data_IF_272062286254
#
_entry.id   IF_272062286254
#
_cell.length_a   1.000
_cell.length_b   1.000
_cell.length_c   1.000
_cell.angle_alpha   90.00
_cell.angle_beta   90.00
_cell.angle_gamma   90.00
#
_symmetry.space_group_name_H-M   'P 1'
#
loop_
_entity.id
_entity.type
_entity.pdbx_description
1 polymer ?
#
# COMPACT_ATOMS: atom_id res chain seq x y z
N UNK A 1 29.32 -46.06 -46.88
CA UNK A 1 30.05 -46.77 -48.27
C UNK A 1 29.35 -45.95 -49.36
N UNK A 2 30.17 -44.85 -49.46
CA UNK A 2 29.68 -44.50 -51.29
C UNK A 2 30.93 -44.64 -52.45
N UNK A 3 31.30 -45.21 -53.11
CA UNK A 3 32.17 -45.62 -53.07
C UNK A 3 33.50 -44.31 -54.41
N UNK A 4 34.65 -44.82 -54.20
CA UNK A 4 35.69 -43.89 -55.10
C UNK A 4 35.69 -43.71 -56.47
N UNK A 5 36.34 -43.00 -57.06
CA UNK A 5 37.20 -42.70 -58.27
C UNK A 5 37.59 -41.25 -58.17
N UNK A 6 39.14 -41.08 -58.19
CA UNK A 6 40.16 -40.84 -58.61
C UNK A 6 40.33 -40.27 -60.20
N UNK A 7 41.51 -39.80 -60.17
CA UNK A 7 42.38 -39.39 -61.34
C UNK A 7 41.77 -37.90 -62.15
N UNK A 8 42.45 -36.95 -62.53
CA UNK A 8 44.08 -36.83 -62.40
C UNK A 8 44.11 -35.84 -63.30
N UNK A 9 45.54 -35.15 -63.18
CA UNK A 9 46.15 -34.47 -63.68
C UNK A 9 46.01 -33.35 -65.48
N UNK A 10 46.83 -32.21 -65.26
CA UNK A 10 48.00 -31.64 -65.11
C UNK A 10 48.28 -30.27 -66.23
N UNK A 11 48.78 -29.35 -66.22
CA UNK A 11 49.83 -28.54 -67.35
C UNK A 11 49.83 -27.20 -66.92
N UNK A 12 50.52 -26.77 -66.25
CA UNK A 12 51.51 -26.04 -66.97
C UNK A 12 51.44 -24.68 -67.84
N UNK A 13 52.08 -23.70 -67.50
CA UNK A 13 53.71 -23.31 -67.70
C UNK A 13 53.31 -21.58 -66.93
N UNK A 14 54.97 -21.33 -66.31
CA UNK A 14 55.53 -20.74 -66.45
C UNK A 14 55.39 -18.84 -66.86
N UNK A 15 55.96 -17.70 -65.71
CA UNK A 15 56.41 -16.51 -66.67
C UNK A 15 57.10 -15.74 -65.37
N UNK A 16 58.74 -16.06 -65.96
CA UNK A 16 59.35 -15.47 -65.01
C UNK A 16 60.31 -14.89 -65.87
N UNK A 17 60.46 -13.06 -65.21
CA UNK A 17 61.18 -11.98 -65.70
C UNK A 17 62.50 -11.80 -64.44
N UNK A 18 63.44 -11.48 -64.48
CA UNK A 18 64.83 -11.29 -63.58
C UNK A 18 65.46 -9.54 -64.00
N UNK A 19 65.92 -9.62 -63.32
CA UNK A 19 67.40 -8.48 -63.50
C UNK A 19 67.33 -7.05 -62.97
N UNK A 20 68.03 -6.41 -62.48
CA UNK A 20 69.29 -6.29 -61.22
C UNK A 20 69.27 -5.10 -60.68
N UNK A 21 70.05 -5.27 -59.53
CA UNK A 21 70.74 -4.68 -58.14
C UNK A 21 71.10 -3.00 -58.95
N UNK A 22 70.91 -2.00 -58.35
CA UNK A 22 71.53 -1.03 -58.00
C UNK A 22 71.70 -0.11 -56.55
N UNK A 23 72.85 -0.10 -55.54
CA UNK A 23 73.59 0.58 -54.86
C UNK A 23 72.93 1.75 -53.78
N UNK A 24 73.38 1.69 -52.76
CA UNK A 24 73.14 2.88 -51.50
C UNK A 24 73.60 4.25 -51.44
N UNK A 25 73.43 5.03 -51.40
CA UNK A 25 74.14 6.29 -51.07
C UNK A 25 73.78 7.13 -49.92
N UNK A 26 74.31 7.87 -49.16
CA UNK A 26 73.76 8.33 -47.46
C UNK A 26 74.01 10.03 -47.49
N UNK A 27 72.81 9.96 -46.90
CA UNK A 27 73.00 11.44 -45.71
C UNK A 27 73.29 12.87 -46.52
N UNK A 28 71.98 13.66 -45.73
CA UNK A 28 72.18 15.03 -45.39
C UNK A 28 71.33 15.47 -45.10
N UNK A 29 71.22 16.05 -43.93
CA UNK A 29 69.94 17.06 -43.01
C UNK A 29 70.95 18.08 -42.28
N UNK A 30 69.95 19.13 -42.62
CA UNK A 30 70.86 20.63 -41.86
C UNK A 30 70.30 21.29 -40.88
N UNK A 31 70.80 21.71 -40.03
CA UNK A 31 70.85 22.15 -38.43
C UNK A 31 69.71 22.73 -38.31
N UNK A 32 68.93 22.33 -36.81
CA UNK A 32 68.40 23.12 -36.17
C UNK A 32 68.65 24.55 -35.90
N UNK A 33 67.83 25.82 -35.99
CA UNK A 33 67.54 26.90 -35.51
C UNK A 33 67.08 26.90 -34.31
N UNK A 34 67.83 26.88 -33.00
CA UNK A 34 67.49 27.23 -31.68
C UNK A 34 66.65 29.00 -31.27
N UNK A 35 65.98 28.94 -30.31
CA UNK A 35 65.36 30.21 -29.29
C UNK A 35 64.50 31.44 -29.87
N UNK A 36 62.98 30.88 -29.47
CA UNK A 36 61.88 31.99 -28.82
C UNK A 36 61.68 31.35 -27.81
N UNK A 37 61.75 32.19 -26.31
CA UNK A 37 61.39 31.51 -25.55
C UNK A 37 59.76 32.20 -25.43
N UNK A 38 58.89 30.96 -25.13
CA UNK A 38 57.08 31.09 -25.21
C UNK A 38 56.61 31.41 -23.57
N UNK A 39 56.81 32.20 -22.92
CA UNK A 39 56.19 32.27 -21.62
C UNK A 39 54.18 32.31 -22.05
N UNK A 40 54.13 30.70 -21.31
CA UNK A 40 52.66 30.74 -21.25
C UNK A 40 51.48 30.92 -19.85
N UNK A 41 50.71 31.56 -20.22
CA UNK A 41 49.94 32.17 -19.38
C UNK A 41 49.54 30.63 -18.04
N UNK A 42 49.32 30.99 -16.54
CA UNK A 42 49.27 29.66 -15.88
C UNK A 42 47.22 29.37 -15.56
N UNK A 43 46.83 28.77 -16.26
CA UNK A 43 45.02 28.89 -16.89
C UNK A 43 44.49 28.06 -14.89
N UNK A 44 44.18 28.74 -14.77
CA UNK A 44 43.29 28.11 -13.62
C UNK A 44 42.49 27.06 -13.20
N UNK A 45 43.15 25.92 -13.47
CA UNK A 45 42.62 24.66 -13.93
C UNK A 45 41.61 23.98 -12.81
N UNK A 46 42.09 24.19 -11.44
CA UNK A 46 42.02 23.21 -10.53
C UNK A 46 40.39 23.58 -10.75
N UNK A 47 39.43 24.67 -10.84
CA UNK A 47 38.01 25.10 -10.29
C UNK A 47 37.49 24.04 -11.67
N UNK A 48 37.51 23.75 -12.68
CA UNK A 48 37.28 22.73 -13.63
C UNK A 48 37.34 21.65 -13.38
N UNK A 49 38.27 20.75 -12.90
CA UNK A 49 38.50 19.47 -12.71
C UNK A 49 37.31 19.37 -11.24
N UNK A 50 37.09 19.87 -10.03
CA UNK A 50 36.29 19.78 -9.01
C UNK A 50 34.74 20.16 -9.52
N UNK A 51 34.53 20.85 -10.22
CA UNK A 51 33.31 21.26 -11.15
C UNK A 51 32.78 19.89 -11.79
N UNK A 52 33.74 19.03 -12.48
CA UNK A 52 33.22 17.94 -13.09
C UNK A 52 33.98 16.56 -12.57
N UNK A 53 34.36 16.83 -11.15
CA UNK A 53 34.34 15.58 -10.14
C UNK A 53 32.83 15.27 -9.51
N UNK A 54 32.25 17.10 -9.33
CA UNK A 54 31.24 17.06 -8.59
C UNK A 54 30.09 16.40 -9.34
N UNK A 55 29.97 16.69 -10.86
CA UNK A 55 28.88 16.36 -11.93
C UNK A 55 28.99 14.97 -11.97
N UNK A 56 30.34 14.18 -12.44
CA UNK A 56 30.39 12.90 -12.16
C UNK A 56 30.19 12.02 -10.99
N UNK A 57 29.99 12.58 -9.92
CA UNK A 57 29.68 11.81 -8.44
C UNK A 57 28.18 11.57 -8.64
N UNK A 58 27.77 13.04 -8.82
CA UNK A 58 26.46 13.33 -9.03
C UNK A 58 25.95 12.43 -10.25
N UNK A 59 26.09 12.11 -11.32
CA UNK A 59 25.95 11.58 -12.17
C UNK A 59 25.67 9.54 -12.00
N UNK A 60 27.25 9.38 -11.10
CA UNK A 60 27.69 7.80 -10.36
C UNK A 60 26.31 7.70 -9.36
N UNK A 61 25.74 8.62 -8.81
CA UNK A 61 24.68 8.40 -7.88
C UNK A 61 23.59 8.30 -8.21
N UNK A 62 23.28 9.03 -9.19
CA UNK A 62 21.84 9.07 -9.74
C UNK A 62 21.68 7.64 -10.39
N UNK A 63 22.49 7.08 -11.59
CA UNK A 63 22.98 6.45 -12.22
C UNK A 63 22.64 4.65 -11.30
N UNK A 64 23.28 4.61 -9.56
CA UNK A 64 23.36 3.47 -8.56
C UNK A 64 22.05 3.76 -7.85
N UNK A 65 21.17 4.99 -7.90
CA UNK A 65 19.67 4.92 -7.29
C UNK A 65 18.72 4.42 -8.03
N UNK A 66 18.83 4.51 -9.35
CA UNK A 66 18.24 4.28 -10.64
C UNK A 66 17.86 3.02 -10.83
N UNK A 67 19.73 2.14 -10.56
CA UNK A 67 19.55 0.54 -10.59
C UNK A 67 19.65 0.20 -9.51
N UNK A 68 19.49 0.10 -8.41
CA UNK A 68 18.87 -0.04 -7.25
C UNK A 68 17.37 -0.05 -6.87
N UNK A 69 16.64 1.10 -7.50
CA UNK A 69 15.14 0.92 -7.60
C UNK A 69 14.88 0.50 -8.29
N UNK A 70 15.57 0.19 -9.88
CA UNK A 70 15.06 -1.18 -10.67
C UNK A 70 15.41 -2.43 -10.02
N UNK A 71 16.55 -2.85 -9.52
CA UNK A 71 16.57 -4.68 -8.99
C UNK A 71 15.70 -4.42 -7.83
N UNK A 72 15.07 -3.56 -7.26
CA UNK A 72 14.28 -3.70 -6.26
C UNK A 72 12.69 -3.93 -6.82
N UNK A 73 12.43 -3.22 -7.78
CA UNK A 73 11.56 -3.12 -8.25
C UNK A 73 11.37 -4.96 -9.33
N UNK A 74 13.13 -5.94 -9.84
CA UNK A 74 12.82 -6.81 -10.20
C UNK A 74 13.06 -8.05 -9.42
N UNK A 75 13.57 -7.98 -8.14
CA UNK A 75 13.59 -8.65 -7.06
C UNK A 75 11.66 -8.89 -6.75
N UNK A 76 11.03 -8.61 -6.63
CA UNK A 76 9.67 -8.12 -5.64
C UNK A 76 9.10 -9.18 -7.37
N UNK A 77 9.39 -8.95 -8.45
CA UNK A 77 9.36 -9.43 -9.58
C UNK A 77 8.71 -11.03 -9.76
N UNK A 78 10.24 -11.79 -9.16
CA UNK A 78 10.89 -13.27 -9.31
C UNK A 78 10.76 -14.07 -8.37
N UNK A 79 10.15 -13.35 -6.62
CA UNK A 79 10.08 -14.61 -5.71
C UNK A 79 8.92 -14.54 -4.76
N UNK A 80 8.43 -15.44 -4.81
CA UNK A 80 7.55 -15.48 -3.96
C UNK A 80 5.85 -15.57 -4.56
N UNK A 81 5.59 -16.26 -5.56
CA UNK A 81 4.55 -16.57 -6.17
C UNK A 81 3.29 -17.92 -5.38
N UNK A 82 2.52 -17.38 -5.71
CA UNK A 82 0.75 -17.79 -4.94
C UNK A 82 1.03 -19.54 -5.27
N UNK A 83 0.46 -19.97 -4.41
CA UNK A 83 0.71 -21.55 -4.48
C UNK A 83 -0.39 -22.00 -5.55
N UNK A 84 0.10 -22.45 -6.38
CA UNK A 84 -1.37 -23.39 -7.47
C UNK A 84 -2.72 -24.07 -6.10
N UNK A 85 -3.79 -23.55 -7.15
CA UNK A 85 -5.21 -23.95 -6.05
C UNK A 85 -5.46 -22.83 -5.17
N UNK A 86 -4.93 -22.08 -4.82
CA UNK A 86 -5.12 -20.97 -4.11
C UNK A 86 -6.42 -19.84 -4.58
N UNK A 87 -7.49 -19.80 -4.10
CA UNK A 87 -8.48 -19.12 -4.14
C UNK A 87 -8.86 -18.13 -3.23
N UNK A 88 -9.41 -16.77 -3.67
CA UNK A 88 -10.19 -16.12 -2.89
C UNK A 88 -11.82 -15.69 -3.43
N UNK A 89 -12.24 -17.01 -2.48
CA UNK A 89 -13.67 -16.53 -3.37
C UNK A 89 -13.70 -17.35 -4.48
N UNK A 90 -14.08 -16.41 -5.92
CA UNK A 90 -14.27 -16.76 -6.83
C UNK A 90 -13.30 -16.07 -7.79
N UNK A 91 -12.12 -15.66 -7.28
CA UNK A 91 -11.03 -15.27 -7.69
C UNK A 91 -9.75 -15.95 -7.08
N UNK A 92 -9.20 -16.60 -8.85
CA UNK A 92 -8.36 -17.67 -8.61
C UNK A 92 -6.58 -16.72 -8.28
N UNK A 93 -5.74 -17.18 -7.36
CA UNK A 93 -4.43 -16.40 -7.34
C UNK A 93 -3.36 -17.38 -7.62
N UNK A 94 -4.03 -18.47 -8.32
CA UNK A 94 -2.78 -19.15 -8.55
C UNK A 94 -1.62 -18.63 -9.84
N UNK A 95 -0.61 -19.23 -8.76
CA UNK A 95 0.44 -18.70 -9.96
C UNK A 95 0.69 -17.04 -9.88
N UNK A 96 0.18 -16.16 -9.23
CA UNK A 96 0.42 -14.81 -9.17
C UNK A 96 1.21 -14.18 -8.64
N UNK A 97 1.91 -13.08 -8.73
CA UNK A 97 2.95 -12.77 -7.53
C UNK A 97 1.86 -11.74 -6.58
N UNK A 98 2.55 -11.59 -5.34
CA UNK A 98 1.40 -10.82 -4.39
C UNK A 98 0.95 -9.94 -5.22
N UNK A 99 1.65 -8.66 -5.53
CA UNK A 99 1.28 -7.17 -6.35
C UNK A 99 -0.10 -7.54 -7.38
N UNK A 100 0.29 -8.64 -8.16
CA UNK A 100 -1.02 -8.79 -9.00
C UNK A 100 -2.13 -9.68 -8.93
N UNK A 101 -2.23 -10.37 -7.11
CA UNK A 101 -3.07 -11.15 -6.84
C UNK A 101 -3.22 -10.12 -6.56
N UNK A 102 -3.31 -8.99 -4.89
CA UNK A 102 -3.82 -7.83 -4.79
C UNK A 102 -4.40 -6.78 -5.82
N UNK A 103 -3.51 -6.51 -6.44
CA UNK A 103 -4.43 -6.02 -7.84
C UNK A 103 -5.90 -6.87 -8.34
N UNK A 104 -5.63 -7.99 -8.55
CA UNK A 104 -6.75 -8.69 -9.15
C UNK A 104 -7.90 -8.46 -7.51
N UNK A 105 -7.56 -8.96 -6.75
CA UNK A 105 -8.48 -8.74 -5.78
C UNK A 105 -9.29 -7.15 -5.58
N UNK A 106 -8.56 -6.11 -5.70
CA UNK A 106 -8.99 -4.91 -5.21
C UNK A 106 -9.70 -4.56 -6.84
N UNK A 107 -9.88 -5.01 -7.91
CA UNK A 107 -10.77 -4.87 -8.55
C UNK A 107 -11.86 -5.86 -8.80
N UNK A 108 -11.78 -7.44 -8.33
CA UNK A 108 -12.75 -8.33 -8.21
C UNK A 108 -13.84 -8.18 -7.02
N UNK A 109 -12.96 -7.13 -5.92
CA UNK A 109 -14.13 -6.87 -4.94
C UNK A 109 -13.85 -5.46 -5.01
N UNK A 110 -14.15 -4.85 -5.71
CA UNK A 110 -14.66 -3.56 -5.77
C UNK A 110 -15.41 -2.57 -4.86
N UNK A 111 -16.88 -4.12 -4.84
CA UNK A 111 -18.45 -3.03 -4.24
C UNK A 111 -17.95 -3.96 -3.08
N UNK A 112 -17.11 -4.21 -1.95
CA UNK A 112 -16.63 -3.86 -1.06
C UNK A 112 -17.38 -2.80 -0.31
N UNK A 113 -16.74 -1.15 -0.93
CA UNK A 113 -16.94 0.03 -0.73
C UNK A 113 -18.28 -0.01 -1.46
N UNK A 114 -18.98 -0.53 -1.66
CA UNK A 114 -20.17 -0.53 -1.67
C UNK A 114 -21.64 -0.78 -1.02
N UNK A 115 -22.42 0.69 -0.43
CA UNK A 115 -23.46 0.38 -0.12
C UNK A 115 -23.48 1.23 1.01
N UNK A 116 -24.39 1.52 2.28
CA UNK A 116 -24.44 2.58 3.46
C UNK A 116 -24.59 1.69 4.66
N UNK A 117 -23.83 2.09 6.23
CA UNK A 117 -24.57 1.99 7.18
C UNK A 117 -25.61 2.90 7.74
N UNK A 118 -26.65 2.11 8.21
CA UNK A 118 -27.76 3.08 8.55
C UNK A 118 -27.72 3.36 10.35
N UNK A 119 -27.26 4.02 10.67
CA UNK A 119 -26.84 4.24 12.43
C UNK A 119 -28.42 4.94 12.39
N UNK A 120 -28.98 4.80 14.32
CA UNK A 120 -29.99 5.07 14.56
C UNK A 120 -29.62 5.13 16.23
N UNK A 121 -30.52 6.39 16.52
CA UNK A 121 -30.32 6.75 18.17
C UNK A 121 -31.45 7.48 18.73
N UNK A 122 -32.90 7.54 19.35
CA UNK A 122 -33.39 8.31 19.76
C UNK A 122 -34.57 8.80 18.66
N UNK A 123 -34.67 7.90 17.30
CA UNK A 123 -35.68 8.52 16.62
C UNK A 123 -34.98 8.87 15.39
N UNK A 124 -33.65 9.28 15.26
CA UNK A 124 -32.92 9.80 14.58
C UNK A 124 -32.37 8.75 13.39
N UNK A 125 -31.96 9.31 12.10
CA UNK A 125 -31.76 7.94 11.48
C UNK A 125 -30.26 8.84 10.74
N UNK A 126 -29.26 8.07 10.16
CA UNK A 126 -28.03 8.82 9.59
C UNK A 126 -27.73 7.43 8.84
N UNK A 127 -27.41 8.09 7.54
CA UNK A 127 -26.78 7.47 6.45
C UNK A 127 -25.39 7.65 6.52
N UNK A 128 -24.33 6.53 6.73
CA UNK A 128 -22.93 6.81 6.32
C UNK A 128 -22.54 5.73 4.94
N UNK A 129 -22.00 6.64 4.31
CA UNK A 129 -21.55 5.54 3.14
C UNK A 129 -20.29 4.32 3.49
N UNK A 130 -20.18 3.37 2.87
CA UNK A 130 -19.05 2.63 3.29
C UNK A 130 -17.70 3.26 2.65
N UNK A 131 -17.63 4.13 1.41
CA UNK A 131 -16.32 4.59 1.08
C UNK A 131 -16.04 5.65 2.59
N UNK A 132 -17.21 6.36 2.28
CA UNK A 132 -16.97 7.53 3.88
C UNK A 132 -16.31 6.73 5.10
N UNK A 133 -16.48 5.27 5.32
CA UNK A 133 -15.80 4.51 6.22
C UNK A 133 -14.48 3.54 5.96
N UNK A 134 -13.98 4.44 4.96
CA UNK A 134 -13.07 3.35 4.13
C UNK A 134 -13.25 2.00 3.68
N UNK A 135 -13.97 1.82 3.76
CA UNK A 135 -14.41 0.04 3.57
C UNK A 135 -13.92 -0.09 2.59
N UNK A 136 -13.15 -1.37 2.55
CA UNK A 136 -12.67 -2.06 1.26
C UNK A 136 -12.10 -3.11 1.19
N UNK A 137 -11.50 -3.85 0.40
CA UNK A 137 -11.16 -5.50 0.70
C UNK A 137 -10.00 -5.09 1.28
N UNK A 138 -9.38 -6.13 1.86
CA UNK A 138 -8.07 -6.27 2.83
C UNK A 138 -7.39 -7.29 1.51
N UNK A 139 -7.06 -7.04 0.44
CA UNK A 139 -6.37 -7.52 -0.25
C UNK A 139 -5.18 -7.97 -0.02
N UNK A 140 -4.24 -7.54 1.07
CA UNK A 140 -2.98 -7.06 1.05
C UNK A 140 -2.88 -8.48 2.01
N UNK A 141 -3.95 -8.35 3.24
CA UNK A 141 -4.50 -9.47 4.52
C UNK A 141 -4.05 -10.77 3.79
N UNK A 142 -5.39 -10.70 2.78
CA UNK A 142 -5.92 -12.01 1.98
C UNK A 142 -4.55 -12.45 0.93
N UNK A 143 -3.68 -11.58 0.70
CA UNK A 143 -2.66 -11.78 -0.16
C UNK A 143 -1.54 -12.75 1.11
N UNK A 144 -1.37 -12.15 2.21
CA UNK A 144 -0.30 -12.59 2.74
C UNK A 144 -0.83 -13.98 3.22
N UNK A 145 -1.94 -14.40 3.62
CA UNK A 145 -2.70 -15.49 3.87
C UNK A 145 -2.60 -16.51 2.52
N UNK A 146 -2.70 -16.04 1.28
CA UNK A 146 -2.30 -16.56 0.09
C UNK A 146 -0.91 -17.36 0.12
N UNK A 147 -0.21 -16.39 0.70
CA UNK A 147 1.48 -16.86 0.43
C UNK A 147 2.06 -17.96 1.67
N UNK A 148 1.17 -17.36 2.63
CA UNK A 148 0.79 -18.82 3.69
C UNK A 148 0.88 -20.21 3.71
N UNK A 149 -0.38 -20.24 2.71
CA UNK A 149 -0.79 -21.91 2.20
C UNK A 149 0.32 -22.83 1.85
N UNK A 150 0.07 -24.01 2.47
CA UNK A 150 1.29 -24.66 1.80
C UNK A 150 3.29 -24.70 2.36
N UNK A 151 2.79 -23.38 2.79
CA UNK A 151 4.65 -22.49 3.38
C UNK A 151 4.16 -22.56 5.03
N UNK A 152 3.81 -23.56 5.85
CA UNK A 152 4.50 -23.68 7.31
C UNK A 152 3.41 -24.87 8.10
N UNK A 153 3.96 -25.09 8.76
CA UNK A 153 3.98 -26.32 10.36
C UNK A 153 3.60 -25.05 11.22
N UNK A 154 4.11 -25.02 12.38
CA UNK A 154 3.68 -24.41 13.83
C UNK A 154 3.60 -23.11 13.78
N UNK A 155 3.03 -22.23 12.84
CA UNK A 155 3.55 -20.80 12.98
C UNK A 155 1.90 -20.40 12.87
N UNK A 156 0.92 -20.97 13.18
CA UNK A 156 -0.02 -20.39 12.98
C UNK A 156 -0.62 -19.95 14.44
N UNK A 157 0.30 -19.71 15.54
CA UNK A 157 0.53 -19.25 16.90
C UNK A 157 0.33 -17.71 16.93
N UNK A 158 1.16 -17.03 15.83
CA UNK A 158 1.55 -15.63 15.66
C UNK A 158 0.52 -14.74 14.58
N UNK A 159 -0.57 -15.58 14.17
CA UNK A 159 -1.13 -14.48 13.30
C UNK A 159 -2.95 -14.39 14.11
N UNK A 160 -3.11 -13.64 15.18
CA UNK A 160 -3.89 -13.12 15.91
C UNK A 160 -4.90 -13.93 15.96
N UNK A 161 -5.68 -15.02 16.73
CA UNK A 161 -6.93 -15.12 17.17
C UNK A 161 -8.28 -15.18 15.96
N UNK A 162 -8.54 -14.38 15.46
CA UNK A 162 -9.43 -14.17 14.29
C UNK A 162 -9.11 -15.22 12.95
N UNK A 163 -8.53 -15.29 12.40
CA UNK A 163 -7.75 -16.04 10.92
C UNK A 163 -8.26 -17.44 10.45
N UNK A 164 -7.93 -18.02 11.81
CA UNK A 164 -8.02 -19.64 11.53
C UNK A 164 -9.64 -20.00 10.78
N UNK A 165 -10.59 -19.24 10.68
CA UNK A 165 -11.27 -19.49 10.07
C UNK A 165 -12.00 -19.44 8.90
N UNK A 166 -11.28 -18.50 8.06
CA UNK A 166 -11.18 -17.75 6.75
C UNK A 166 -10.69 -18.86 5.63
N UNK A 167 -9.93 -19.84 6.11
CA UNK A 167 -8.86 -20.16 5.58
C UNK A 167 -9.69 -22.17 5.88
N UNK A 168 -10.12 -22.90 4.02
CA UNK A 168 -10.51 -23.69 4.00
C UNK A 168 -9.23 -24.76 3.12
N UNK A 169 -8.02 -25.34 3.30
CA UNK A 169 -7.55 -25.54 2.87
C UNK A 169 -6.85 -24.40 1.85
N UNK A 170 -7.08 -24.55 0.27
CA UNK A 170 -6.82 -23.61 -0.19
C UNK A 170 -7.73 -22.48 -0.66
N UNK A 171 -9.20 -22.60 0.02
CA UNK A 171 -9.86 -21.35 -0.51
C UNK A 171 -9.76 -20.41 0.63
N UNK A 172 -9.37 -19.00 0.15
CA UNK A 172 -9.76 -18.22 1.61
C UNK A 172 -11.10 -17.23 1.31
N UNK A 173 -12.18 -17.30 2.50
CA UNK A 173 -13.12 -16.14 2.59
C UNK A 173 -12.60 -14.42 2.26
N UNK A 174 -12.91 -13.72 1.12
CA UNK A 174 -12.62 -12.89 1.08
C UNK A 174 -13.18 -11.57 2.79
N UNK A 175 -12.15 -11.09 3.09
CA UNK A 175 -12.85 -10.30 4.35
C UNK A 175 -12.73 -8.76 4.29
N UNK A 176 -13.30 -7.84 4.57
CA UNK A 176 -12.92 -6.31 4.62
C UNK A 176 -12.18 -5.85 5.54
N UNK A 177 -11.78 -4.44 5.32
CA UNK A 177 -11.06 -3.69 6.33
C UNK A 177 -12.05 -2.07 6.18
N UNK A 178 -11.36 -2.09 7.35
CA UNK A 178 -12.24 -0.47 7.38
C UNK A 178 -11.61 0.95 8.25
N UNK A 179 -11.71 1.79 8.26
CA UNK A 179 -11.43 2.96 9.26
C UNK A 179 -11.56 3.17 10.36
N UNK A 180 -11.38 2.41 11.77
CA UNK A 180 -12.41 2.68 12.49
C UNK A 180 -12.33 3.96 13.06
N UNK A 181 -11.46 4.93 12.97
CA UNK A 181 -11.40 6.15 13.34
C UNK A 181 -12.57 6.87 12.70
N UNK A 182 -13.24 6.86 11.63
CA UNK A 182 -13.80 7.27 10.93
C UNK A 182 -15.25 6.87 11.57
N UNK A 183 -15.69 5.60 11.43
CA UNK A 183 -16.83 4.67 11.95
C UNK A 183 -17.05 5.36 13.44
N UNK A 184 -16.18 5.55 14.36
CA UNK A 184 -16.32 6.19 15.85
C UNK A 184 -16.86 7.77 15.86
N UNK A 185 -16.01 8.28 14.29
CA UNK A 185 -16.39 9.93 14.28
C UNK A 185 -18.38 9.80 14.31
N UNK A 186 -18.53 9.03 13.11
CA UNK A 186 -20.07 8.58 12.91
C UNK A 186 -20.84 8.79 13.74
N UNK A 187 -20.58 7.72 14.64
CA UNK A 187 -21.29 7.38 15.55
C UNK A 187 -21.00 8.13 17.05
N UNK A 188 -20.04 8.51 17.15
CA UNK A 188 -20.09 10.08 18.01
C UNK A 188 -21.05 11.33 18.02
N UNK A 189 -20.37 11.64 16.40
CA UNK A 189 -21.35 12.63 16.26
C UNK A 189 -22.77 12.64 16.23
N UNK A 190 -23.81 11.47 15.85
CA UNK A 190 -24.57 11.30 16.04
C UNK A 190 -25.42 10.78 17.30
N UNK A 191 -24.26 10.47 18.39
CA UNK A 191 -24.30 10.37 20.30
C UNK A 191 -24.44 11.64 20.62
N UNK A 192 -23.22 12.88 19.82
CA UNK A 192 -23.63 14.14 20.69
C UNK A 192 -24.93 15.05 19.96
N UNK A 193 -25.14 14.39 18.91
CA UNK A 193 -26.52 14.86 18.37
C UNK A 193 -28.02 14.78 19.25
N UNK A 194 -27.91 13.25 19.53
CA UNK A 194 -28.81 12.86 20.33
C UNK A 194 -28.99 13.07 22.09
N UNK A 195 -27.60 13.50 22.53
CA UNK A 195 -27.47 13.73 23.96
C UNK A 195 -28.58 14.66 24.63
N UNK A 196 -29.09 14.49 25.77
CA UNK A 196 -29.92 15.86 26.41
C UNK A 196 -28.83 15.62 27.97
N UNK A 197 -28.41 17.10 27.61
CA UNK A 197 -28.32 16.90 29.59
C UNK A 197 -29.42 17.00 30.21
N UNK A 198 -29.28 16.37 31.59
CA UNK A 198 -29.98 16.14 32.58
C UNK A 198 -30.30 17.62 33.59
N UNK A 199 -31.60 18.20 33.61
CA UNK A 199 -31.84 19.60 34.43
C UNK A 199 -32.26 19.08 35.90
N UNK A 200 -31.93 19.94 37.15
CA UNK A 200 -32.18 19.23 38.10
C UNK A 200 -33.70 20.16 38.70
N UNK A 201 -34.22 19.47 39.55
CA UNK A 201 -35.37 20.33 40.25
C UNK A 201 -35.11 21.02 41.04
N UNK A 202 -35.64 22.15 41.04
CA UNK A 202 -35.73 23.62 41.96
C UNK A 202 -36.50 24.04 42.46
N UNK A 203 -36.58 24.52 43.94
CA UNK A 203 -37.81 24.95 44.80
C UNK A 203 -37.26 26.41 44.88
N UNK A 204 -38.07 27.36 44.14
CA UNK A 204 -38.17 29.17 44.16
C UNK A 204 -39.21 29.57 45.22
N UNK A 205 -38.69 30.55 45.90
CA UNK A 205 -39.40 31.33 47.00
C UNK A 205 -40.13 32.53 46.02
N UNK A 206 -41.44 32.09 45.30
CA UNK A 206 -41.75 33.06 44.95
C UNK A 206 -42.89 34.33 45.51
N UNK A 207 -43.31 35.33 45.13
CA UNK A 207 -44.64 36.37 45.40
C UNK A 207 -45.23 35.41 46.50
N UNK A 208 -46.09 34.19 45.73
CA UNK A 208 -46.97 33.75 46.63
C UNK A 208 -46.52 32.60 47.48
N UNK A 209 -45.59 32.48 47.37
CA UNK A 209 -45.28 31.14 48.30
C UNK A 209 -44.07 29.93 47.69
N UNK A 210 -43.75 29.13 48.10
CA UNK A 210 -42.91 27.94 47.11
C UNK A 210 -43.04 27.59 46.01
N UNK A 211 -42.46 27.51 45.02
CA UNK A 211 -42.71 27.58 43.45
C UNK A 211 -41.89 26.04 42.97
N UNK A 212 -42.36 24.74 42.85
CA UNK A 212 -41.21 23.76 42.49
C UNK A 212 -41.24 23.32 40.85
N UNK A 213 -40.27 23.86 40.60
CA UNK A 213 -39.74 23.23 39.16
C UNK A 213 -39.21 21.86 39.05
N UNK A 214 -40.26 20.76 38.39
CA UNK A 214 -39.88 19.71 38.17
C UNK A 214 -38.33 19.67 37.56
N UNK A 215 -37.52 18.13 37.83
CA UNK A 215 -36.11 17.87 36.82
C UNK A 215 -36.82 16.88 35.98
N UNK A 216 -35.68 16.83 35.08
CA UNK A 216 -35.95 16.48 34.04
C UNK A 216 -34.75 15.37 33.50
N UNK A 217 -34.44 14.17 33.43
CA UNK A 217 -33.74 13.29 32.67
C UNK A 217 -33.03 13.74 31.56
N UNK A 218 -31.97 13.29 31.67
CA UNK A 218 -30.67 13.40 30.39
C UNK A 218 -30.78 12.02 29.70
N UNK A 219 -30.46 12.07 28.56
CA UNK A 219 -29.78 11.38 28.09
C UNK A 219 -28.18 10.86 26.95
N UNK A 220 -27.54 10.03 27.00
CA UNK A 220 -26.47 9.61 26.40
C UNK A 220 -26.59 8.47 25.48
N UNK A 221 -25.56 8.48 24.32
CA UNK A 221 -25.74 7.03 23.56
C UNK A 221 -24.29 6.69 24.30
N UNK A 222 -24.52 5.27 23.92
CA UNK A 222 -23.18 4.38 24.17
C UNK A 222 -22.66 4.01 23.02
N UNK A 223 -21.75 4.33 22.66
CA UNK A 223 -20.57 4.65 21.80
C UNK A 223 -20.06 3.68 21.40
N UNK A 224 -18.87 2.98 22.50
CA UNK A 224 -18.65 2.06 22.25
C UNK A 224 -19.33 0.60 22.17
N UNK A 225 -20.60 0.24 22.72
CA UNK A 225 -21.33 -0.62 22.28
C UNK A 225 -21.68 -1.00 21.05
N UNK A 226 -22.21 0.51 20.33
CA UNK A 226 -22.37 0.38 18.85
C UNK A 226 -21.18 0.09 17.95
N UNK A 227 -20.00 0.91 18.51
CA UNK A 227 -18.65 0.34 17.87
C UNK A 227 -18.71 -1.62 17.72
N UNK A 228 -18.80 -1.86 18.81
CA UNK A 228 -18.80 -3.40 18.88
C UNK A 228 -20.16 -4.11 17.87
N UNK A 229 -20.64 -3.38 17.69
CA UNK A 229 -22.36 -3.89 17.12
C UNK A 229 -21.73 -3.93 15.47
N UNK A 230 -21.49 -2.41 14.99
CA UNK A 230 -20.84 -1.97 14.13
C UNK A 230 -20.20 -2.76 13.03
N UNK A 231 -18.39 -3.04 13.79
CA UNK A 231 -17.78 -3.74 13.47
C UNK A 231 -18.16 -5.13 13.21
N UNK A 232 -18.80 -6.32 13.82
CA UNK A 232 -19.31 -7.21 14.13
C UNK A 232 -20.16 -7.47 12.83
N UNK A 233 -20.75 -6.35 11.92
CA UNK A 233 -21.57 -6.22 10.99
C UNK A 233 -20.87 -6.00 9.64
N UNK A 234 -19.79 -5.17 9.40
CA UNK A 234 -19.05 -4.58 8.57
C UNK A 234 -17.88 -5.35 7.99
N UNK A 235 -17.12 -5.64 9.23
CA UNK A 235 -16.12 -6.42 9.20
C UNK A 235 -16.31 -7.89 8.42
N UNK A 236 -17.77 -8.86 7.89
CA UNK A 236 -17.82 -9.73 7.11
C UNK A 236 -17.68 -9.38 5.67
N UNK A 237 -17.54 -10.52 4.95
CA UNK A 237 -17.21 -10.59 3.72
C UNK A 237 -18.41 -10.12 2.77
N UNK A 238 -19.49 -10.03 3.01
CA UNK A 238 -20.92 -10.35 2.39
C UNK A 238 -22.08 -9.45 3.24
N UNK A 239 -21.81 -7.94 4.00
CA UNK A 239 -22.55 -7.48 4.96
C UNK A 239 -24.20 -7.61 3.76
N UNK A 240 -24.94 -7.24 4.33
CA UNK A 240 -26.52 -6.69 4.09
C UNK A 240 -26.36 -5.15 3.21
N UNK A 241 -26.69 -4.93 2.24
CA UNK A 241 -26.07 -3.64 1.34
C UNK A 241 -26.61 -2.35 2.40
N UNK A 242 -27.27 -2.31 3.80
CA UNK A 242 -27.93 -1.35 4.42
C UNK A 242 -27.87 -1.99 5.86
N UNK A 243 -26.94 -2.40 6.65
CA UNK A 243 -26.91 -2.94 7.99
C UNK A 243 -27.15 -1.94 8.62
N UNK A 244 -28.20 -1.98 9.70
CA UNK A 244 -28.56 -1.07 11.03
C UNK A 244 -28.24 -1.35 12.14
N UNK A 245 -27.62 -0.50 13.43
CA UNK A 245 -26.90 -0.24 13.93
C UNK A 245 -27.66 0.58 15.00
N UNK A 246 -28.38 0.54 16.24
CA UNK A 246 -28.94 1.15 16.92
C UNK A 246 -28.11 1.55 18.04
N UNK A 247 -27.89 3.00 18.23
CA UNK A 247 -27.38 2.86 19.49
C UNK A 247 -27.49 2.97 20.43
N UNK A 248 -28.00 2.28 21.70
CA UNK A 248 -27.76 2.33 22.80
C UNK A 248 -27.92 3.25 23.75
N UNK A 249 -29.24 3.54 23.95
CA UNK A 249 -29.67 5.45 25.26
C UNK A 249 -29.45 4.62 26.81
N UNK A 250 -28.75 5.31 27.22
CA UNK A 250 -28.43 5.43 28.83
C UNK A 250 -29.74 6.64 29.33
N UNK A 251 -30.20 6.47 30.31
CA UNK A 251 -30.94 8.04 30.86
C UNK A 251 -30.26 8.05 32.07
N UNK A 252 -29.76 9.43 32.21
CA UNK A 252 -29.02 10.22 33.56
C UNK A 252 -29.97 10.92 34.00
N UNK A 253 -30.19 10.63 35.32
CA UNK A 253 -31.14 11.32 36.40
C UNK A 253 -30.66 12.59 36.72
N UNK A 254 -31.45 13.66 37.23
CA UNK A 254 -30.68 14.98 37.73
C UNK A 254 -30.12 14.42 38.73
N UNK A 255 -29.22 15.40 39.05
CA UNK A 255 -28.48 15.48 40.46
C UNK A 255 -29.32 16.10 41.58
N UNK A 256 -30.38 16.84 41.49
CA UNK A 256 -31.85 16.61 42.28
C UNK A 256 -33.08 16.21 41.65
N UNK A 257 -33.56 15.34 42.03
CA UNK A 257 -34.97 14.79 41.59
C UNK A 257 -35.90 15.48 42.06
N UNK A 258 -37.17 15.53 41.27
CA UNK A 258 -38.54 15.90 41.81
C UNK A 258 -39.00 15.49 43.15
N UNK A 259 -38.76 14.51 43.54
CA UNK A 259 -39.04 13.58 44.30
C UNK A 259 -38.53 14.02 46.13
N UNK A 260 -36.91 14.38 45.93
CA UNK A 260 -36.42 14.84 46.79
C UNK A 260 -36.08 16.27 46.97
N UNK A 261 -36.57 17.43 46.30
CA UNK A 261 -36.97 18.35 46.12
C UNK A 261 -38.58 19.10 47.08
N UNK A 262 -39.12 17.80 46.76
CA UNK A 262 -40.53 17.86 47.75
C UNK A 262 -40.87 17.27 48.96
N UNK A 263 -39.66 16.65 49.44
CA UNK A 263 -39.48 15.19 50.10
C UNK A 263 -39.61 16.16 51.48
#
# INVERSE_FOLDING_TARGET
>A
MDDQDISGDAVTDAGAELQPERTQEPLDVPPADDDQPITLPKRNRRRSVTRFLVAFMFGLLAVLTVSAGALAAYESSNVGRILPGVHAGSVDLSGLTPAAAAARLRTAYASFGDGTLVLTAAGVERNVTYADLGRRVDADGIVALAMSVGREGPVIERIASNIRMFVRGTDITPFAILERAALRHEIASLAAEVALAPSDATVTLGAAGFELTPGKDGRIADVDAAMAVAEQQLLVATPSPSPRVDLPISIIEPDVTTAEATA
#
